data_IF_687052669912
#
_entry.id   IF_687052669912
#
_cell.length_a   1.000
_cell.length_b   1.000
_cell.length_c   1.000
_cell.angle_alpha   90.00
_cell.angle_beta   90.00
_cell.angle_gamma   90.00
#
_symmetry.space_group_name_H-M   'P 1'
#
loop_
_entity.id
_entity.type
_entity.pdbx_description
1 polymer ?
#
# COMPACT_ATOMS: atom_id res chain seq x y z
N UNK A 1 -33.14 -23.73 -26.08
CA UNK A 1 -31.23 -24.10 -26.10
C UNK A 1 -30.60 -22.63 -25.97
N UNK A 2 -30.22 -22.09 -25.19
CA UNK A 2 -29.89 -20.39 -25.45
C UNK A 2 -27.82 -20.93 -25.01
N UNK A 3 -27.56 -20.76 -26.62
CA UNK A 3 -26.38 -20.84 -26.68
C UNK A 3 -25.59 -19.32 -27.13
N UNK A 4 -25.79 -18.61 -25.50
CA UNK A 4 -24.94 -17.01 -25.43
C UNK A 4 -23.66 -17.70 -25.23
N UNK A 5 -22.77 -18.07 -26.13
CA UNK A 5 -21.36 -17.79 -26.13
C UNK A 5 -20.99 -16.30 -25.54
N UNK A 6 -21.32 -16.28 -24.45
CA UNK A 6 -21.06 -15.19 -23.04
C UNK A 6 -19.47 -14.51 -23.88
N UNK A 7 -18.85 -15.09 -24.31
CA UNK A 7 -17.33 -14.59 -24.44
C UNK A 7 -16.68 -15.01 -25.91
N UNK A 8 -16.12 -13.68 -26.21
CA UNK A 8 -15.32 -14.11 -27.50
C UNK A 8 -14.22 -14.67 -27.17
N UNK A 9 -13.86 -15.23 -26.46
CA UNK A 9 -12.40 -15.74 -26.53
C UNK A 9 -12.54 -17.92 -26.09
N UNK A 10 -12.08 -18.51 -27.01
CA UNK A 10 -11.90 -19.91 -27.21
C UNK A 10 -11.62 -20.53 -25.85
N UNK A 11 -12.47 -21.28 -25.22
CA UNK A 11 -11.73 -21.91 -23.75
C UNK A 11 -12.10 -20.73 -22.81
N UNK A 12 -12.45 -19.02 -22.90
CA UNK A 12 -13.01 -18.54 -21.95
C UNK A 12 -11.75 -18.03 -21.36
N UNK A 13 -11.75 -17.62 -20.35
CA UNK A 13 -10.60 -16.95 -19.31
C UNK A 13 -9.53 -18.02 -18.89
N UNK A 14 -9.32 -19.55 -19.21
CA UNK A 14 -8.29 -20.33 -19.07
C UNK A 14 -7.96 -20.57 -20.27
N UNK A 15 -8.16 -19.60 -21.30
CA UNK A 15 -7.40 -20.06 -22.39
C UNK A 15 -6.06 -18.33 -22.98
N UNK A 16 -6.83 -17.63 -21.57
CA UNK A 16 -5.59 -16.45 -21.46
C UNK A 16 -4.29 -16.90 -21.35
N UNK A 17 -3.57 -15.91 -21.90
CA UNK A 17 -1.94 -16.23 -21.33
C UNK A 17 -1.43 -15.70 -19.93
N UNK A 18 -0.54 -16.17 -19.58
CA UNK A 18 -0.04 -16.22 -17.94
C UNK A 18 -0.28 -14.52 -18.09
N UNK A 19 0.33 -13.59 -18.75
CA UNK A 19 0.63 -12.15 -19.38
C UNK A 19 -0.12 -11.52 -18.36
N UNK A 20 -1.74 -11.61 -19.14
CA UNK A 20 -2.84 -11.65 -18.96
C UNK A 20 -3.75 -11.80 -17.12
N UNK A 21 -3.44 -12.67 -16.65
CA UNK A 21 -3.71 -13.10 -15.54
C UNK A 21 -2.65 -12.27 -14.27
N UNK A 22 -1.56 -11.91 -15.17
CA UNK A 22 -0.18 -10.91 -13.67
C UNK A 22 -0.99 -9.89 -13.99
N UNK A 23 -1.60 -9.08 -14.93
CA UNK A 23 -2.78 -7.81 -15.33
C UNK A 23 -3.78 -7.61 -14.54
N UNK A 24 -4.26 -8.58 -14.74
CA UNK A 24 -5.80 -8.77 -13.61
C UNK A 24 -4.95 -8.79 -12.18
N UNK A 25 -3.90 -9.87 -12.19
CA UNK A 25 -3.43 -9.47 -10.59
C UNK A 25 -3.32 -8.14 -10.01
N UNK A 26 -2.70 -7.19 -10.43
CA UNK A 26 -1.79 -5.90 -10.31
C UNK A 26 -2.82 -5.48 -10.42
N UNK A 27 -4.46 -5.36 -10.86
CA UNK A 27 -5.60 -4.17 -10.66
C UNK A 27 -5.93 -4.61 -9.03
N UNK A 28 -5.72 -6.12 -8.38
CA UNK A 28 -6.33 -6.24 -7.39
C UNK A 28 -6.40 -5.42 -6.23
N UNK A 29 -6.55 -5.33 -5.10
CA UNK A 29 -6.42 -4.13 -3.94
C UNK A 29 -6.19 -5.03 -2.70
N UNK A 30 -7.07 -5.96 -2.71
CA UNK A 30 -6.75 -6.69 -1.08
C UNK A 30 -5.83 -7.97 -1.78
N UNK A 31 -5.00 -8.04 -0.54
CA UNK A 31 -4.17 -9.55 -0.87
C UNK A 31 -5.02 -10.62 -1.10
N UNK A 32 -6.29 -10.58 -0.31
CA UNK A 32 -7.02 -12.09 -0.14
C UNK A 32 -7.85 -11.96 -1.81
N UNK A 33 -7.92 -10.77 -2.79
CA UNK A 33 -8.58 -11.36 -3.85
C UNK A 33 -7.71 -11.76 -4.92
N UNK A 34 -6.61 -11.56 -4.78
CA UNK A 34 -5.33 -12.21 -5.71
C UNK A 34 -5.12 -13.83 -5.17
N UNK A 35 -4.86 -13.81 -3.52
CA UNK A 35 -5.23 -15.35 -3.26
C UNK A 35 -6.49 -16.11 -3.70
N UNK A 36 -7.60 -15.76 -3.42
CA UNK A 36 -8.64 -16.46 -4.02
C UNK A 36 -8.66 -16.83 -5.81
N UNK A 37 -7.90 -15.77 -6.38
CA UNK A 37 -7.63 -16.08 -7.81
C UNK A 37 -6.77 -17.19 -8.17
N UNK A 38 -5.45 -16.93 -7.48
CA UNK A 38 -4.43 -17.62 -7.33
C UNK A 38 -4.99 -19.69 -6.90
N UNK A 39 -5.81 -19.75 -6.09
CA UNK A 39 -6.57 -21.51 -5.69
C UNK A 39 -7.66 -21.57 -6.50
N UNK A 40 -7.85 -21.05 -7.94
CA UNK A 40 -8.93 -21.39 -8.50
C UNK A 40 -8.80 -22.92 -9.30
N UNK A 41 -7.60 -22.94 -10.09
CA UNK A 41 -6.48 -23.84 -10.52
C UNK A 41 -5.43 -23.77 -10.80
N UNK A 42 -5.18 -24.78 -11.15
CA UNK A 42 -3.32 -25.53 -11.37
C UNK A 42 -2.62 -24.07 -12.31
N UNK A 43 -3.34 -23.50 -13.22
CA UNK A 43 -2.64 -22.55 -14.15
C UNK A 43 -2.92 -21.43 -12.83
N UNK A 44 -3.47 -20.75 -12.92
CA UNK A 44 -3.51 -19.39 -11.54
C UNK A 44 -2.59 -20.02 -10.69
N UNK A 45 -2.96 -21.23 -10.12
CA UNK A 45 -1.35 -21.13 -8.77
C UNK A 45 -0.29 -20.89 -9.32
N UNK A 46 -0.11 -21.23 -10.59
CA UNK A 46 1.48 -21.38 -11.25
C UNK A 46 2.39 -19.87 -11.27
N UNK A 47 1.02 -18.72 -11.49
CA UNK A 47 1.38 -17.44 -10.87
C UNK A 47 2.07 -17.25 -9.78
N UNK A 48 2.37 -17.70 -8.85
CA UNK A 48 3.15 -17.17 -7.83
C UNK A 48 5.04 -18.19 -8.24
N UNK A 49 4.78 -19.21 -9.11
CA UNK A 49 6.19 -18.77 -9.28
C UNK A 49 6.92 -17.56 -10.34
N UNK A 50 5.98 -17.28 -11.06
CA UNK A 50 6.28 -16.16 -12.41
C UNK A 50 7.67 -14.73 -11.71
N UNK A 51 8.23 -14.56 -12.45
CA UNK A 51 9.13 -13.29 -12.12
C UNK A 51 8.40 -11.86 -11.42
N UNK A 52 7.36 -11.50 -12.30
CA UNK A 52 6.51 -10.59 -12.18
C UNK A 52 5.58 -10.37 -10.59
N UNK A 53 5.59 -11.81 -10.10
CA UNK A 53 4.25 -11.83 -9.18
C UNK A 53 4.88 -11.26 -7.82
N UNK A 54 6.35 -11.39 -7.16
CA UNK A 54 6.30 -10.20 -6.21
C UNK A 54 6.35 -9.08 -6.11
N UNK A 55 6.58 -8.44 -7.31
CA UNK A 55 6.38 -7.17 -7.70
C UNK A 55 4.78 -6.51 -7.40
N UNK A 56 3.95 -7.94 -8.12
CA UNK A 56 2.66 -7.23 -7.93
C UNK A 56 2.16 -7.23 -6.71
N UNK A 57 2.11 -8.86 -6.19
CA UNK A 57 1.96 -8.46 -4.67
C UNK A 57 2.83 -7.55 -3.18
N UNK A 58 3.46 -7.18 -3.45
CA UNK A 58 4.31 -5.94 -3.08
C UNK A 58 3.16 -4.76 -3.47
N UNK A 59 2.64 -4.41 -4.39
CA UNK A 59 1.91 -2.94 -4.57
C UNK A 59 0.50 -3.43 -4.22
N UNK A 60 0.25 -4.60 -4.01
CA UNK A 60 -0.92 -4.71 -3.41
C UNK A 60 -0.98 -4.86 -1.81
N UNK A 61 0.04 -5.63 -1.54
CA UNK A 61 0.63 -5.76 0.22
C UNK A 61 0.48 -3.88 0.75
N UNK A 62 -0.87 -3.44 0.89
CA UNK A 62 -0.91 -2.14 1.69
C UNK A 62 0.29 -2.10 2.59
N UNK A 63 0.97 -1.22 2.47
CA UNK A 63 2.13 -1.00 3.66
C UNK A 63 1.16 -0.26 4.45
N UNK A 64 0.85 -0.94 5.74
CA UNK A 64 -0.28 -0.38 6.67
C UNK A 64 0.94 0.62 7.31
N UNK A 65 0.87 1.94 7.63
CA UNK A 65 2.09 2.33 8.14
C UNK A 65 1.93 2.70 9.93
N UNK A 66 2.62 1.63 10.84
CA UNK A 66 2.42 2.00 12.33
C UNK A 66 3.46 3.16 12.68
N UNK A 67 2.95 4.35 13.08
CA UNK A 67 3.43 5.46 13.35
C UNK A 67 4.40 5.06 15.01
N UNK A 68 5.46 5.32 14.81
CA UNK A 68 6.56 5.13 16.30
C UNK A 68 6.31 6.34 17.09
N UNK A 69 5.75 6.56 17.97
CA UNK A 69 5.38 7.47 18.80
C UNK A 69 5.70 7.46 20.43
N UNK A 70 6.80 8.18 20.67
CA UNK A 70 7.68 7.78 21.80
C UNK A 70 7.22 8.70 22.86
N UNK A 71 6.66 9.39 22.57
CA UNK A 71 6.59 10.59 24.08
C UNK A 71 5.15 11.23 23.48
N UNK A 72 4.46 11.29 24.93
CA UNK A 72 3.14 11.59 24.67
C UNK A 72 2.58 12.85 24.20
N UNK A 73 3.06 13.50 24.44
CA UNK A 73 4.14 15.45 23.60
C UNK A 73 3.72 15.35 21.88
N UNK A 74 4.15 13.87 21.38
CA UNK A 74 4.07 14.14 19.91
C UNK A 74 2.95 13.86 18.81
N UNK A 75 1.93 13.29 20.07
CA UNK A 75 0.72 12.95 19.73
C UNK A 75 0.37 11.61 19.62
N UNK A 76 -0.75 11.46 18.76
CA UNK A 76 -1.66 10.06 18.55
C UNK A 76 -1.85 9.57 17.71
N UNK A 77 -1.81 7.84 17.54
CA UNK A 77 -2.67 7.25 16.37
C UNK A 77 -3.66 7.17 16.57
N UNK A 78 -4.59 7.41 15.33
CA UNK A 78 -6.17 6.00 14.94
C UNK A 78 -5.84 5.57 13.66
N UNK A 79 -5.65 4.08 13.90
CA UNK A 79 -4.87 3.60 12.54
C UNK A 79 -4.32 4.20 11.40
N UNK A 80 -4.51 4.32 10.41
CA UNK A 80 -3.61 5.14 9.37
C UNK A 80 -3.25 6.51 9.79
N UNK A 81 -3.79 7.02 10.52
CA UNK A 81 -3.98 8.55 10.85
C UNK A 81 -3.30 9.04 11.73
N UNK A 82 -2.21 9.78 12.15
CA UNK A 82 -1.66 10.81 12.91
C UNK A 82 -1.93 11.99 13.36
N UNK A 83 -2.11 12.34 14.88
CA UNK A 83 -2.71 13.57 15.18
C UNK A 83 -1.64 14.14 15.96
N UNK A 84 -1.01 15.33 15.16
CA UNK A 84 -0.26 15.71 16.33
C UNK A 84 -0.58 16.48 17.23
N UNK A 85 0.33 16.45 18.20
CA UNK A 85 -0.46 17.29 19.66
C UNK A 85 -0.92 18.53 19.24
N UNK A 86 -1.69 19.11 20.25
CA UNK A 86 -1.74 20.90 20.23
C UNK A 86 -0.98 21.63 20.73
N UNK A 87 0.69 20.95 21.50
CA UNK A 87 1.28 21.52 21.69
C UNK A 87 2.51 21.79 21.05
N UNK A 88 2.80 23.32 20.74
CA UNK A 88 4.22 24.28 20.19
C UNK A 88 5.23 23.88 19.70
N UNK A 89 5.63 22.48 19.35
CA UNK A 89 6.48 21.98 19.71
C UNK A 89 6.78 21.28 18.20
N UNK A 90 7.92 21.11 17.98
CA UNK A 90 8.64 20.35 16.27
C UNK A 90 8.27 19.02 16.81
N UNK A 91 8.17 18.22 15.83
CA UNK A 91 7.99 17.05 16.23
C UNK A 91 8.09 16.57 14.33
N UNK A 92 9.15 15.23 14.52
CA UNK A 92 9.65 13.81 13.69
C UNK A 92 8.60 12.67 14.48
N UNK A 93 7.87 11.64 13.14
CA UNK A 93 7.65 10.82 13.19
C UNK A 93 8.29 9.86 12.67
N UNK A 94 8.58 8.54 12.78
CA UNK A 94 9.03 7.26 11.99
C UNK A 94 7.47 6.59 12.04
N UNK A 95 7.57 5.85 10.30
CA UNK A 95 6.93 4.81 10.15
C UNK A 95 7.46 3.35 10.02
N UNK A 96 6.83 2.83 10.58
CA UNK A 96 7.45 0.85 10.56
C UNK A 96 6.50 0.10 9.49
N UNK A 97 6.40 -0.19 8.49
CA UNK A 97 8.11 -0.72 7.90
C UNK A 97 8.21 0.87 7.08
N UNK A 98 9.68 0.36 7.11
CA UNK A 98 10.61 1.86 6.44
C UNK A 98 10.42 1.22 4.62
N UNK A 99 9.81 2.85 4.33
CA UNK A 99 9.87 2.46 2.93
C UNK A 99 10.67 2.43 2.04
N UNK A 100 11.11 1.76 1.51
CA UNK A 100 12.53 0.84 0.43
C UNK A 100 12.39 0.96 -0.87
N UNK A 101 10.92 0.50 -0.86
CA UNK A 101 10.59 -0.05 -2.52
C UNK A 101 8.96 0.49 -2.78
N UNK A 102 8.34 1.03 -3.97
CA UNK A 102 7.23 1.50 -4.07
C UNK A 102 7.16 2.91 -3.79
N UNK A 103 5.72 3.15 -4.22
CA UNK A 103 5.31 4.51 -4.17
C UNK A 103 4.06 4.47 -3.09
N UNK A 104 4.43 5.45 -2.07
CA UNK A 104 3.32 6.08 -1.07
C UNK A 104 2.75 7.21 -1.07
N UNK A 105 1.49 7.48 -0.47
CA UNK A 105 1.03 8.66 -0.60
C UNK A 105 0.61 8.79 0.99
N UNK A 106 1.47 10.35 1.60
CA UNK A 106 1.15 10.78 2.30
C UNK A 106 0.30 11.82 2.21
N UNK A 107 -0.63 12.16 3.03
CA UNK A 107 -1.89 12.88 3.16
C UNK A 107 -1.64 14.20 4.39
N UNK A 108 -1.07 15.05 4.51
CA UNK A 108 -1.38 16.21 5.55
C UNK A 108 -1.74 17.16 5.82
N UNK A 109 -3.20 17.33 6.71
CA UNK A 109 -3.86 18.55 6.83
C UNK A 109 -3.69 19.32 7.88
N UNK A 110 -3.40 20.98 7.77
CA UNK A 110 -2.89 21.46 8.53
C UNK A 110 -4.51 22.67 8.98
N UNK A 111 -4.64 22.65 10.25
CA UNK A 111 -5.82 23.09 10.63
C UNK A 111 -5.36 24.15 11.77
N UNK A 112 -5.91 25.19 11.96
CA UNK A 112 -5.85 26.14 13.05
C UNK A 112 -4.21 26.85 13.36
N UNK A 113 -3.38 26.70 12.38
CA UNK A 113 -2.21 27.31 12.34
C UNK A 113 -1.66 28.43 12.25
N UNK A 114 -2.64 29.55 12.85
CA UNK A 114 -2.96 30.97 13.62
C UNK A 114 -1.69 31.79 12.31
N UNK A 115 -1.48 31.52 11.19
CA UNK A 115 -0.61 32.35 10.36
C UNK A 115 0.59 31.68 10.64
N UNK A 116 1.32 30.72 11.00
CA UNK A 116 2.50 30.33 11.13
C UNK A 116 2.84 29.45 9.72
N UNK A 117 4.00 28.96 9.58
CA UNK A 117 4.61 28.72 7.88
C UNK A 117 4.51 27.31 8.18
N UNK A 118 3.39 26.72 7.38
CA UNK A 118 3.85 25.22 7.51
C UNK A 118 4.98 24.58 6.47
N UNK A 119 5.69 23.89 7.07
CA UNK A 119 7.02 23.11 6.99
C UNK A 119 6.57 21.44 6.91
N UNK A 120 6.70 20.68 5.50
CA UNK A 120 7.05 18.72 5.58
C UNK A 120 8.13 18.64 5.52
N UNK A 121 9.29 17.84 5.88
CA UNK A 121 10.64 17.27 5.56
C UNK A 121 9.68 15.65 5.70
N UNK A 122 10.66 15.24 4.23
CA UNK A 122 11.15 13.69 4.55
C UNK A 122 12.55 13.74 4.14
N UNK A 123 12.89 12.47 4.99
CA UNK A 123 14.20 11.94 5.52
C UNK A 123 14.69 10.68 5.09
N UNK A 124 16.14 10.37 4.70
CA UNK A 124 15.73 8.80 4.56
C UNK A 124 15.83 8.17 5.98
N UNK A 125 15.91 7.19 6.11
CA UNK A 125 15.83 6.09 7.29
C UNK A 125 17.57 6.61 8.12
N UNK A 126 18.56 6.42 7.58
CA UNK A 126 19.90 6.78 7.93
C UNK A 126 20.05 8.35 8.80
N UNK A 127 19.31 9.04 8.33
CA UNK A 127 18.62 10.53 9.19
C UNK A 127 18.77 10.31 10.66
N UNK A 128 19.53 10.51 11.34
CA UNK A 128 19.16 10.45 12.88
C UNK A 128 18.78 12.14 12.92
N UNK A 129 17.83 12.29 13.83
CA UNK A 129 16.85 13.79 14.25
C UNK A 129 17.46 13.82 15.76
N UNK A 130 18.18 14.62 16.51
CA UNK A 130 17.82 15.14 17.83
C UNK A 130 15.76 15.04 17.93
N UNK A 131 15.72 14.76 19.01
CA UNK A 131 14.48 15.13 19.47
C UNK A 131 14.34 16.16 19.94
N UNK A 132 13.21 17.16 19.46
CA UNK A 132 13.29 18.42 19.36
C UNK A 132 12.66 18.81 21.10
#
# INVERSE_FOLDING_TARGET
>A
MDHTSEYNVEGGLLSLGENIFLELLSEMQLPQDVRQFLILNKKTFKLILHPRYARIIQSIIQITPLFVIKEAWQGRSDGNKFFHSDEYHRCTIALEPIIREGIVRIEVIFENTGGWSRMIGIADASCSFAAG
#
